data_IF_719299809230
#
_entry.id   IF_719299809230
#
_cell.length_a   1.000
_cell.length_b   1.000
_cell.length_c   1.000
_cell.angle_alpha   90.00
_cell.angle_beta   90.00
_cell.angle_gamma   90.00
#
_symmetry.space_group_name_H-M   'P 1'
#
loop_
_entity.id
_entity.type
_entity.pdbx_description
1 polymer ?
#
# COMPACT_ATOMS: atom_id res chain seq x y z
N UNK A 1 -9.53 -17.52 2.91
CA UNK A 1 -7.48 -17.34 2.59
C UNK A 1 -7.67 -16.58 1.18
N UNK A 2 -8.18 -16.88 -0.02
CA UNK A 2 -8.20 -16.04 -1.14
C UNK A 2 -8.68 -14.69 -1.35
N UNK A 3 -10.36 -15.05 -0.98
CA UNK A 3 -11.62 -13.81 -0.61
C UNK A 3 -10.67 -12.00 -0.32
N UNK A 4 -9.61 -12.13 0.70
CA UNK A 4 -9.75 -11.00 0.90
C UNK A 4 -8.31 -10.21 0.06
N UNK A 5 -7.66 -10.94 -0.24
CA UNK A 5 -6.31 -10.61 -1.01
C UNK A 5 -7.39 -10.10 -2.25
N UNK A 6 -7.77 -11.03 -3.08
CA UNK A 6 -8.43 -10.69 -4.27
C UNK A 6 -9.40 -9.30 -4.02
N UNK A 7 -10.31 -9.02 -2.80
CA UNK A 7 -11.18 -7.77 -2.78
C UNK A 7 -9.74 -6.66 -2.30
N UNK A 8 -8.78 -7.25 -1.61
CA UNK A 8 -7.52 -5.86 -1.49
C UNK A 8 -6.62 -5.53 -2.84
N UNK A 9 -7.09 -6.07 -3.57
CA UNK A 9 -6.98 -6.18 -5.33
C UNK A 9 -7.52 -5.16 -6.23
N UNK A 10 -8.74 -5.54 -5.95
CA UNK A 10 -9.76 -4.87 -6.74
C UNK A 10 -9.93 -3.64 -5.90
N UNK A 11 -9.64 -3.26 -4.61
CA UNK A 11 -9.77 -1.99 -4.15
C UNK A 11 -8.40 -1.05 -4.43
N UNK A 12 -7.19 -1.86 -4.62
CA UNK A 12 -5.95 -1.40 -5.17
C UNK A 12 -6.06 -0.85 -6.52
N UNK A 13 -6.29 -1.47 -7.02
CA UNK A 13 -6.94 -1.33 -8.72
C UNK A 13 -7.73 0.16 -8.99
N UNK A 14 -9.08 -0.45 -8.49
CA UNK A 14 -10.10 0.86 -8.10
C UNK A 14 -9.09 2.05 -8.31
N UNK A 15 -8.53 2.49 -6.71
CA UNK A 15 -7.33 3.50 -6.55
C UNK A 15 -6.81 4.14 -7.15
N UNK A 16 -6.38 3.12 -8.12
CA UNK A 16 -5.17 3.38 -9.21
C UNK A 16 -5.78 4.37 -9.75
N UNK A 17 -7.20 3.68 -11.01
CA UNK A 17 -7.85 4.83 -11.55
C UNK A 17 -8.08 6.05 -11.05
N UNK A 18 -8.74 5.91 -9.85
CA UNK A 18 -8.99 7.19 -9.13
C UNK A 18 -7.77 8.30 -9.13
N UNK A 19 -6.53 7.65 -8.36
CA UNK A 19 -5.43 8.79 -8.35
C UNK A 19 -5.20 9.08 -9.81
N UNK A 20 -5.33 8.05 -10.78
CA UNK A 20 -4.75 9.22 -12.07
C UNK A 20 -5.77 10.14 -12.44
N UNK A 21 -7.48 9.76 -12.08
CA UNK A 21 -8.40 10.58 -12.46
C UNK A 21 -8.59 12.12 -11.48
N UNK A 22 -7.29 12.08 -10.61
CA UNK A 22 -7.01 13.23 -9.35
C UNK A 22 -5.99 13.90 -9.62
N UNK A 23 -5.33 13.52 -11.05
CA UNK A 23 -4.33 15.11 -11.37
C UNK A 23 -5.13 16.09 -12.44
N UNK A 24 -6.48 15.49 -12.65
CA UNK A 24 -7.10 16.69 -13.41
C UNK A 24 -7.45 17.65 -11.78
N UNK A 25 -7.47 17.93 -10.77
CA UNK A 25 -7.79 18.37 -9.63
C UNK A 25 -6.85 18.45 -8.81
N UNK A 26 -6.21 20.21 -8.72
CA UNK A 26 -5.21 19.76 -7.39
C UNK A 26 -5.79 20.01 -6.03
N UNK A 27 -5.22 18.81 -5.35
CA UNK A 27 -5.17 18.28 -3.79
C UNK A 27 -6.27 17.12 -3.78
N UNK A 28 -6.98 16.73 -4.70
CA UNK A 28 -7.98 15.41 -4.66
C UNK A 28 -6.97 14.14 -4.85
N UNK A 29 -5.45 14.65 -5.02
CA UNK A 29 -4.55 13.15 -4.81
C UNK A 29 -4.73 12.78 -3.16
N UNK A 30 -4.46 14.05 -2.61
CA UNK A 30 -4.46 13.71 -1.22
C UNK A 30 -5.56 13.23 -0.42
N UNK A 31 -7.37 13.81 -0.75
CA UNK A 31 -8.56 13.11 -0.55
C UNK A 31 -8.59 11.63 -1.03
N UNK A 32 -7.93 10.79 -2.18
CA UNK A 32 -7.93 9.88 -3.06
C UNK A 32 -7.26 8.50 -2.16
N UNK A 33 -5.91 9.60 -1.78
CA UNK A 33 -5.24 8.95 -0.74
C UNK A 33 -5.39 8.66 0.62
N UNK A 34 -6.24 9.29 1.28
CA UNK A 34 -7.12 9.23 2.76
C UNK A 34 -7.94 8.33 2.40
N UNK A 35 -9.44 8.64 1.00
CA UNK A 35 -10.31 7.57 1.01
C UNK A 35 -9.49 6.12 0.96
N UNK A 36 -8.59 5.82 0.70
CA UNK A 36 -7.79 4.75 -0.18
C UNK A 36 -7.28 3.78 1.02
N UNK A 37 -6.64 4.64 2.53
CA UNK A 37 -6.16 4.61 3.43
C UNK A 37 -7.18 4.00 4.90
N UNK A 38 -8.48 4.88 4.61
CA UNK A 38 -9.84 4.63 5.15
C UNK A 38 -10.59 2.86 4.89
N UNK A 39 -10.45 2.87 3.08
CA UNK A 39 -10.73 1.96 2.67
C UNK A 39 -10.18 0.18 2.67
N UNK A 40 -9.33 0.45 2.97
CA UNK A 40 -7.83 -0.69 3.50
C UNK A 40 -7.96 -1.26 4.50
N UNK A 41 -8.32 0.47 5.92
CA UNK A 41 -8.57 0.07 7.06
C UNK A 41 -9.62 -0.68 7.67
N UNK A 42 -11.24 -0.11 6.81
CA UNK A 42 -12.08 -1.17 6.68
C UNK A 42 -11.73 -2.36 6.65
N UNK A 43 -10.94 -2.77 5.72
CA UNK A 43 -10.79 -4.36 4.81
C UNK A 43 -10.37 -4.91 6.07
N UNK A 44 -9.17 -4.05 6.63
CA UNK A 44 -8.12 -5.20 7.42
C UNK A 44 -9.21 -5.34 8.69
N UNK A 45 -9.78 -4.71 8.70
CA UNK A 45 -10.69 -4.89 10.74
C UNK A 45 -11.77 -6.26 10.25
N UNK A 46 -11.53 -6.12 8.78
CA UNK A 46 -12.79 -7.89 8.76
C UNK A 46 -11.67 -9.16 8.65
N UNK A 47 -10.54 -8.69 8.93
CA UNK A 47 -9.54 -10.13 9.23
C UNK A 47 -9.21 -9.93 10.76
N UNK A 48 -10.47 -9.19 11.59
CA UNK A 48 -9.32 -9.23 12.89
C UNK A 48 -9.57 -10.63 13.78
N UNK A 49 -10.50 -11.50 13.38
CA UNK A 49 -10.58 -13.12 14.15
C UNK A 49 -9.35 -14.13 13.01
N UNK A 50 -8.66 -13.30 11.96
CA UNK A 50 -7.95 -14.07 11.43
C UNK A 50 -6.38 -14.59 12.37
N UNK A 51 -5.75 -15.62 12.35
CA UNK A 51 -4.83 -15.83 12.86
C UNK A 51 -3.43 -14.49 11.98
N UNK A 52 -2.65 -14.58 13.09
CA UNK A 52 -1.53 -13.64 12.76
C UNK A 52 -0.78 -13.67 11.63
N UNK A 53 -0.52 -14.88 11.38
CA UNK A 53 0.29 -15.73 9.63
C UNK A 53 -0.36 -15.47 8.40
N UNK A 54 -1.97 -15.40 8.68
CA UNK A 54 -2.58 -15.52 7.52
C UNK A 54 -2.76 -13.76 7.54
N UNK A 55 -2.88 -12.98 8.76
CA UNK A 55 -3.02 -10.93 8.19
C UNK A 55 -1.44 -10.50 7.69
N UNK A 56 -0.83 -12.02 8.17
CA UNK A 56 1.16 -11.32 7.63
C UNK A 56 0.88 -11.61 5.92
N UNK A 57 0.53 -12.93 5.94
CA UNK A 57 0.58 -13.39 4.42
C UNK A 57 -0.29 -12.68 3.11
N UNK A 58 -1.67 -12.35 3.90
CA UNK A 58 -2.49 -11.60 3.07
C UNK A 58 -1.83 -10.23 2.76
N UNK A 59 -1.59 -9.70 3.88
CA UNK A 59 -0.30 -7.78 3.54
C UNK A 59 0.64 -8.20 2.61
N UNK A 60 1.64 -8.99 2.90
CA UNK A 60 2.66 -9.63 1.72
C UNK A 60 1.84 -10.38 0.44
N UNK A 61 1.02 -10.81 0.56
CA UNK A 61 0.55 -11.25 -0.96
C UNK A 61 -0.22 -10.06 -1.73
N UNK A 62 -0.50 -9.08 -0.85
CA UNK A 62 -1.00 -7.99 -1.72
C UNK A 62 -0.33 -7.03 -2.30
N UNK A 63 0.59 -7.04 -1.45
CA UNK A 63 2.18 -5.76 -1.80
C UNK A 63 3.09 -6.44 -2.65
N UNK A 64 2.09 -7.57 -3.21
CA UNK A 64 3.64 -8.48 -3.95
C UNK A 64 4.54 -8.20 -5.54
N UNK A 65 3.33 -7.26 -5.78
CA UNK A 65 4.01 -6.55 -7.05
C UNK A 65 4.96 -5.09 -6.65
N UNK A 66 4.53 -4.55 -5.40
CA UNK A 66 5.37 -3.20 -4.81
C UNK A 66 6.80 -3.99 -4.51
N UNK A 67 6.79 -5.66 -3.50
CA UNK A 67 8.01 -5.75 -2.93
C UNK A 67 8.61 -6.51 -4.18
N UNK A 68 8.31 -6.92 -5.24
CA UNK A 68 9.10 -7.76 -6.19
C UNK A 68 9.98 -6.51 -6.95
N UNK A 69 9.37 -5.14 -7.38
CA UNK A 69 9.86 -3.96 -8.12
C UNK A 69 10.91 -3.19 -6.57
N UNK A 70 10.53 -2.94 -5.69
CA UNK A 70 11.29 -2.31 -4.40
C UNK A 70 12.86 -3.63 -4.10
N UNK A 71 13.16 -5.12 -4.66
CA UNK A 71 13.93 -5.82 -4.39
C UNK A 71 14.66 -5.70 -5.44
N UNK A 72 14.35 -5.69 -6.91
CA UNK A 72 14.43 -5.47 -8.03
C UNK A 72 15.54 -3.93 -7.87
N UNK A 73 14.88 -2.99 -7.69
CA UNK A 73 15.68 -1.83 -7.07
C UNK A 73 16.81 -1.62 -6.00
N UNK A 74 16.83 -2.48 -4.67
CA UNK A 74 17.91 -2.59 -3.68
C UNK A 74 18.90 -3.64 -4.11
N UNK A 75 18.65 -4.96 -4.85
CA UNK A 75 19.64 -5.75 -5.28
C UNK A 75 20.29 -5.81 -6.72
N UNK A 76 20.03 -4.21 -7.20
CA UNK A 76 20.43 -3.98 -8.30
C UNK A 76 20.68 -4.70 -9.42
N UNK A 77 19.52 -6.01 -8.89
CA UNK A 77 19.71 -6.63 -10.41
C UNK A 77 18.80 -6.51 -11.62
N UNK A 78 19.57 -6.72 -13.01
CA UNK A 78 18.40 -6.51 -13.99
C UNK A 78 18.12 -7.75 -14.43
N UNK A 79 16.56 -7.86 -14.41
CA UNK A 79 15.75 -8.66 -14.35
C UNK A 79 14.86 -8.66 -16.12
N UNK A 80 15.84 -8.60 -16.93
CA UNK A 80 14.84 -8.51 -18.53
C UNK A 80 14.66 -7.03 -18.94
N UNK A 81 15.58 -5.99 -18.37
CA UNK A 81 15.65 -4.89 -18.59
C UNK A 81 14.65 -3.98 -17.62
N UNK A 82 13.96 -5.20 -16.72
CA UNK A 82 13.18 -4.33 -16.05
C UNK A 82 13.52 -3.41 -14.95
N UNK A 83 14.67 -3.44 -14.30
CA UNK A 83 15.15 -2.55 -13.42
C UNK A 83 15.56 -1.06 -13.86
N UNK A 84 15.55 -0.90 -14.63
CA UNK A 84 15.44 0.94 -15.51
C UNK A 84 13.97 0.98 -15.37
N UNK A 85 12.88 0.18 -15.27
CA UNK A 85 11.56 0.63 -15.31
C UNK A 85 10.80 0.54 -13.82
N UNK A 86 11.76 -0.19 -12.57
CA UNK A 86 11.44 -0.49 -11.19
C UNK A 86 11.06 0.04 -10.66
N UNK A 87 11.46 1.97 -10.39
CA UNK A 87 11.08 2.97 -9.97
C UNK A 87 9.80 3.51 -10.46
N UNK A 88 9.85 3.08 -11.70
CA UNK A 88 8.46 3.92 -12.34
C UNK A 88 7.04 2.93 -12.29
N UNK A 89 7.46 1.58 -12.21
CA UNK A 89 6.02 0.64 -11.90
C UNK A 89 5.84 0.52 -10.39
N UNK A 90 7.37 1.36 -9.56
CA UNK A 90 6.88 1.37 -8.00
C UNK A 90 6.44 2.77 -7.37
N UNK A 91 6.28 3.89 -8.49
CA UNK A 91 5.34 4.62 -8.34
C UNK A 91 4.02 4.64 -9.10
N UNK A 92 3.87 3.84 -10.12
CA UNK A 92 2.35 3.51 -10.76
C UNK A 92 1.80 2.66 -9.58
N UNK A 93 2.23 1.29 -9.00
CA UNK A 93 1.72 1.02 -7.97
C UNK A 93 1.12 1.73 -7.15
N UNK A 94 1.82 2.63 -6.50
CA UNK A 94 1.29 3.55 -5.15
C UNK A 94 0.80 4.75 -5.21
N UNK A 95 0.49 4.58 -6.51
CA UNK A 95 -0.02 6.25 -6.87
C UNK A 95 -1.10 6.21 -6.04
N UNK A 96 -2.07 5.37 -5.90
CA UNK A 96 -2.95 6.06 -4.62
C UNK A 96 -2.62 6.40 -3.62
N UNK A 97 -0.96 6.26 -3.14
CA UNK A 97 -0.54 6.94 -1.84
C UNK A 97 0.54 8.27 -2.44
N UNK A 98 0.50 8.50 -3.65
CA UNK A 98 0.91 9.62 -4.10
C UNK A 98 1.22 11.01 -3.69
N UNK A 99 -0.41 10.81 -3.54
CA UNK A 99 -0.78 11.99 -2.58
C UNK A 99 -0.32 12.52 -1.38
N UNK A 100 -0.27 11.39 -0.35
CA UNK A 100 0.33 11.57 0.66
C UNK A 100 2.04 11.71 0.70
N UNK A 101 2.97 11.30 -0.19
CA UNK A 101 4.24 11.68 -0.36
C UNK A 101 4.64 12.97 -0.87
N UNK A 102 3.24 13.71 -1.38
CA UNK A 102 3.65 15.01 -2.24
C UNK A 102 3.71 15.79 -0.79
N UNK A 103 2.96 15.88 0.40
CA UNK A 103 3.34 16.49 1.91
C UNK A 103 4.57 15.89 2.43
N UNK A 104 6.04 15.37 1.88
CA UNK A 104 7.15 15.22 2.40
C UNK A 104 7.91 16.51 1.55
N UNK A 105 7.20 16.98 0.92
CA UNK A 105 7.91 17.89 0.02
C UNK A 105 9.16 17.87 -0.70
N UNK A 106 10.19 19.03 -0.69
CA UNK A 106 11.51 18.85 -1.59
C UNK A 106 12.38 18.09 -0.57
N UNK A 107 12.18 17.60 0.16
CA UNK A 107 13.20 17.20 1.49
C UNK A 107 14.28 16.08 0.61
N UNK A 108 15.45 16.71 0.51
CA UNK A 108 16.69 15.70 0.20
C UNK A 108 17.26 15.02 1.22
N UNK A 109 17.47 13.86 0.87
CA UNK A 109 18.23 13.19 1.99
C UNK A 109 19.23 12.36 0.99
N UNK A 110 20.94 11.84 1.47
CA UNK A 110 21.50 11.51 0.73
C UNK A 110 21.85 11.51 -0.94
N UNK A 111 21.50 12.68 -0.71
CA UNK A 111 21.64 13.55 -2.77
C UNK A 111 20.56 12.91 -3.33
N UNK A 112 19.11 12.38 -2.88
CA UNK A 112 18.34 11.89 -3.55
C UNK A 112 17.07 12.32 -2.69
N UNK A 113 16.11 13.00 -3.39
CA UNK A 113 14.44 13.27 -2.77
C UNK A 113 14.35 12.02 -1.77
N UNK A 114 13.57 12.65 -0.56
CA UNK A 114 13.31 11.89 -0.06
C UNK A 114 12.11 10.71 -0.36
N UNK A 115 11.50 11.27 -1.63
CA UNK A 115 10.48 10.44 -2.11
C UNK A 115 11.10 9.24 -2.42
N UNK A 116 11.97 8.87 -3.07
CA UNK A 116 12.81 7.80 -3.77
C UNK A 116 12.95 6.74 -2.29
N UNK A 117 13.17 7.16 -1.31
CA UNK A 117 13.62 6.40 -0.10
C UNK A 117 12.11 5.99 0.36
N UNK A 118 11.24 6.91 0.34
CA UNK A 118 9.80 6.46 0.84
C UNK A 118 9.07 5.66 0.00
N UNK A 119 9.38 5.98 -1.46
CA UNK A 119 8.91 4.59 -2.08
C UNK A 119 9.21 3.42 -2.21
N UNK A 120 10.71 3.11 -1.98
CA UNK A 120 11.38 1.92 -2.08
C UNK A 120 10.44 1.33 -0.85
N UNK A 121 10.29 1.77 0.56
CA UNK A 121 9.89 1.47 1.57
C UNK A 121 8.31 1.33 1.85
N UNK A 122 7.24 2.25 0.93
CA UNK A 122 6.19 1.55 0.94
C UNK A 122 5.49 0.57 0.82
N UNK A 123 5.91 -0.71 0.21
CA UNK A 123 4.91 -1.54 0.51
C UNK A 123 5.43 -2.24 1.58
N UNK A 124 6.03 -2.10 2.47
CA UNK A 124 6.54 -2.43 3.73
C UNK A 124 5.58 -1.58 4.86
N UNK A 125 5.65 -0.45 4.72
CA UNK A 125 4.95 0.61 5.12
C UNK A 125 3.46 -0.08 5.33
N UNK A 126 2.80 0.02 3.88
CA UNK A 126 1.29 -0.68 3.50
C UNK A 126 1.25 -1.66 4.04
N UNK A 127 2.07 -2.82 4.15
CA UNK A 127 2.07 -4.15 5.16
C UNK A 127 2.12 -4.22 6.19
N UNK A 128 2.38 -3.29 7.17
CA UNK A 128 2.69 -3.04 8.61
C UNK A 128 1.19 -2.43 8.75
N UNK A 129 1.16 -1.24 7.78
CA UNK A 129 -0.72 -0.39 8.38
C UNK A 129 -1.99 -1.77 7.98
N UNK A 130 -1.57 -2.69 7.15
CA UNK A 130 -2.54 -3.21 6.91
C UNK A 130 -2.66 -4.58 8.51
N UNK A 131 -1.54 -4.71 9.05
CA UNK A 131 -1.47 -6.32 9.59
C UNK A 131 -1.60 -5.22 11.19
N UNK A 132 -1.30 -3.80 11.54
CA UNK A 132 -1.60 -3.46 12.64
C UNK A 132 -2.71 -2.99 12.46
N UNK A 133 -3.92 -2.37 11.31
CA UNK A 133 -5.36 -2.38 11.59
C UNK A 133 -6.10 -4.01 11.67
N UNK A 134 -5.47 -4.87 11.25
CA UNK A 134 -5.97 -6.41 11.14
C UNK A 134 -5.95 -6.77 12.81
N UNK A 135 -4.57 -5.88 13.40
CA UNK A 135 -4.79 -6.95 14.79
C UNK A 135 -5.19 -5.99 15.74
N UNK A 136 -5.68 -4.86 16.00
CA UNK A 136 -6.42 -4.03 16.68
C UNK A 136 -7.54 -4.93 17.14
N UNK A 137 -7.91 -4.95 18.11
CA UNK A 137 -9.93 -5.35 18.59
C UNK A 137 -10.28 -4.33 18.47
N UNK A 138 -11.37 -4.51 18.05
CA UNK A 138 -12.19 -3.19 18.09
C UNK A 138 -13.46 -3.63 19.05
N UNK A 139 -13.87 -2.63 20.45
CA UNK A 139 -15.02 -2.96 20.61
C UNK A 139 -15.86 -2.56 20.48
N UNK A 140 -16.76 -3.32 19.91
CA UNK A 140 -17.86 -2.87 18.66
C UNK A 140 -18.14 -4.33 17.87
N UNK A 141 -17.34 -5.25 18.08
CA UNK A 141 -17.76 -6.32 17.17
C UNK A 141 -18.87 -7.15 17.81
N UNK A 142 -20.14 -7.76 16.99
CA UNK A 142 -21.06 -8.38 17.96
C UNK A 142 -20.71 -9.84 17.47
N UNK A 143 -20.07 -9.98 17.04
CA UNK A 143 -19.56 -11.61 17.06
C UNK A 143 -18.16 -11.68 18.16
N UNK A 144 -17.51 -10.73 18.88
CA UNK A 144 -16.97 -11.52 19.89
C UNK A 144 -17.56 -11.54 21.30
N UNK A 145 -18.57 -11.93 21.24
CA UNK A 145 -19.44 -12.16 21.77
C UNK A 145 -19.23 -14.00 21.97
N UNK A 146 -19.09 -14.47 21.34
CA UNK A 146 -18.74 -15.71 22.00
C UNK A 146 -17.71 -16.93 21.89
N UNK A 147 -16.72 -16.29 23.17
CA UNK A 147 -15.55 -16.77 23.93
C UNK A 147 -15.28 -16.98 25.05
#
# INVERSE_FOLDING_TARGET
MLVNAGRLYFIHLSAFAAGILSIYFPGMDILVALIYLLVIALEARRAYELPLIQKIATGFIWQAPGLFFALLLVSSYDFMGLYEYAIFMLQFWFTPLLGLLSLAGINFYFDKPLYYYLLIYLPIISCVYYIGIASISFPGDPRGRCR
#
